data_IF_242621258003
#
_entry.id   IF_242621258003
#
_cell.length_a   1.000
_cell.length_b   1.000
_cell.length_c   1.000
_cell.angle_alpha   90.00
_cell.angle_beta   90.00
_cell.angle_gamma   90.00
#
_symmetry.space_group_name_H-M   'P 1'
#
loop_
_entity.id
_entity.type
_entity.pdbx_description
1 polymer ?
#
# COMPACT_ATOMS: atom_id res chain seq x y z
N UNK A 1 -6.20 1.80 10.36
CA UNK A 1 -6.89 1.20 9.32
C UNK A 1 -6.94 -0.73 9.86
N UNK A 2 -5.94 -1.20 9.99
CA UNK A 2 -5.78 -2.54 10.37
C UNK A 2 -6.15 -2.63 12.36
N UNK A 3 -6.89 -3.65 12.03
CA UNK A 3 -7.30 -3.62 13.57
C UNK A 3 -7.11 -5.56 13.62
N UNK A 4 -7.09 -5.88 15.39
CA UNK A 4 -6.88 -7.23 15.45
C UNK A 4 -8.40 -7.81 14.93
N UNK A 5 -7.56 -9.01 14.56
CA UNK A 5 -8.50 -9.97 13.86
C UNK A 5 -8.44 -10.17 11.74
N UNK A 6 -8.13 -8.99 11.71
CA UNK A 6 -8.27 -8.45 10.06
C UNK A 6 -7.42 -9.42 9.27
N UNK A 7 -7.79 -9.81 8.41
CA UNK A 7 -7.14 -10.53 6.79
C UNK A 7 -6.79 -9.49 5.76
N UNK A 8 -5.72 -9.72 5.38
CA UNK A 8 -4.86 -8.70 4.55
C UNK A 8 -4.47 -10.05 3.19
N UNK A 9 -4.76 -9.84 2.00
CA UNK A 9 -4.31 -10.06 1.19
C UNK A 9 -3.02 -9.90 0.09
N UNK A 10 -1.65 -10.75 -0.06
CA UNK A 10 -0.52 -9.76 -0.68
C UNK A 10 -0.79 -10.46 -2.01
N UNK A 11 0.53 -10.11 -3.29
CA UNK A 11 0.93 -11.00 -4.09
C UNK A 11 2.04 -11.56 -3.38
N UNK A 12 2.49 -12.49 -4.42
CA UNK A 12 3.35 -13.57 -4.32
C UNK A 12 5.12 -13.06 -4.81
N UNK A 13 4.78 -11.59 -5.56
CA UNK A 13 5.55 -10.83 -5.75
C UNK A 13 6.18 -9.46 -4.85
N UNK A 14 5.57 -9.26 -3.49
CA UNK A 14 6.10 -8.64 -2.97
C UNK A 14 7.61 -8.21 -2.64
N UNK A 15 7.91 -7.28 -2.68
CA UNK A 15 9.16 -6.78 -1.93
C UNK A 15 8.93 -6.93 -0.47
N UNK A 16 10.13 -6.80 0.09
CA UNK A 16 9.91 -6.98 1.59
C UNK A 16 9.48 -5.60 2.41
N UNK A 17 9.46 -5.00 1.53
CA UNK A 17 9.06 -3.42 2.37
C UNK A 17 7.49 -3.71 2.73
N UNK A 18 6.96 -4.46 2.02
CA UNK A 18 5.73 -5.14 2.27
C UNK A 18 5.42 -5.96 3.03
N UNK A 19 6.47 -7.15 2.58
CA UNK A 19 6.47 -8.47 3.13
C UNK A 19 6.68 -8.17 4.86
N UNK A 20 7.57 -8.14 5.24
CA UNK A 20 8.21 -8.18 6.56
C UNK A 20 6.98 -7.57 7.54
N UNK A 21 6.53 -6.09 7.55
CA UNK A 21 5.48 -5.22 8.22
C UNK A 21 4.52 -6.50 8.29
N UNK A 22 3.74 -6.95 6.97
CA UNK A 22 2.45 -7.88 6.85
C UNK A 22 2.97 -9.27 8.20
N UNK A 23 4.05 -9.55 8.01
CA UNK A 23 4.22 -11.28 8.66
C UNK A 23 4.80 -10.56 10.15
N UNK A 24 5.89 -9.52 10.43
CA UNK A 24 5.46 -8.71 11.82
C UNK A 24 3.96 -9.03 12.51
N UNK A 25 3.05 -8.09 11.60
CA UNK A 25 1.78 -8.13 12.66
C UNK A 25 1.42 -9.33 12.66
N UNK A 26 1.61 -10.33 11.87
CA UNK A 26 0.79 -11.63 11.60
C UNK A 26 1.52 -12.14 13.19
N UNK A 27 2.45 -12.30 13.36
CA UNK A 27 3.57 -12.73 14.19
C UNK A 27 3.06 -12.27 15.93
N UNK A 28 2.86 -10.74 15.86
CA UNK A 28 2.31 -10.41 16.95
C UNK A 28 0.70 -10.46 17.56
N UNK A 29 0.59 -11.10 16.28
CA UNK A 29 -1.00 -12.03 16.46
C UNK A 29 -2.32 -10.63 16.47
N UNK A 30 -1.77 -9.57 15.04
CA UNK A 30 -2.69 -8.75 14.93
C UNK A 30 -3.42 -8.90 14.02
N UNK A 31 -3.02 -9.49 13.05
CA UNK A 31 -3.60 -9.71 11.62
C UNK A 31 -3.10 -11.52 11.22
N UNK A 32 -4.14 -11.46 10.17
CA UNK A 32 -3.85 -12.88 9.44
C UNK A 32 -3.65 -12.49 7.62
N UNK A 33 -2.67 -12.70 7.16
CA UNK A 33 -2.50 -12.85 5.71
C UNK A 33 -2.38 -14.47 4.82
N UNK A 34 -3.06 -14.16 3.74
CA UNK A 34 -2.85 -14.98 2.33
C UNK A 34 -1.95 -14.23 1.43
N UNK A 35 -1.08 -15.53 0.40
CA UNK A 35 -0.11 -14.94 -0.77
C UNK A 35 -0.97 -15.46 -1.89
N UNK A 36 -1.80 -14.40 -2.85
CA UNK A 36 -2.42 -14.81 -3.76
C UNK A 36 -1.17 -14.84 -5.07
N UNK A 37 -1.65 -15.98 -6.12
CA UNK A 37 -0.68 -16.10 -7.15
C UNK A 37 -0.57 -15.23 -7.88
N UNK A 38 0.73 -14.72 -8.83
CA UNK A 38 0.53 -14.37 -10.30
C UNK A 38 0.80 -14.93 -11.30
N UNK A 39 -0.03 -15.31 -12.17
CA UNK A 39 0.53 -16.29 -13.35
C UNK A 39 0.73 -15.10 -14.65
N UNK A 40 1.95 -15.43 -15.14
CA UNK A 40 2.33 -14.57 -16.34
C UNK A 40 1.90 -14.65 -17.28
N UNK A 41 1.24 -13.57 -18.14
CA UNK A 41 0.40 -13.30 -19.38
C UNK A 41 -1.18 -13.87 -19.16
N UNK A 42 -1.16 -14.44 -17.93
CA UNK A 42 -2.76 -14.70 -17.83
C UNK A 42 -2.89 -13.82 -16.26
N UNK A 43 -3.98 -12.62 -16.85
CA UNK A 43 -4.38 -11.67 -16.12
C UNK A 43 -5.55 -11.93 -15.03
N UNK A 44 -6.84 -12.80 -15.79
CA UNK A 44 -7.87 -12.97 -15.28
C UNK A 44 -7.39 -14.25 -14.31
N UNK A 45 -6.92 -15.20 -14.74
CA UNK A 45 -6.45 -16.15 -13.47
C UNK A 45 -5.37 -15.70 -12.12
N UNK A 46 -4.59 -14.39 -12.33
CA UNK A 46 -4.27 -14.25 -11.03
C UNK A 46 -5.27 -12.85 -10.95
N UNK A 47 -5.82 -12.52 -10.87
CA UNK A 47 -7.31 -11.48 -10.27
C UNK A 47 -8.32 -12.29 -9.74
N UNK A 48 -8.31 -14.18 -10.05
CA UNK A 48 -8.99 -14.71 -9.33
C UNK A 48 -8.41 -15.64 -8.40
N UNK A 49 -6.96 -15.75 -8.65
CA UNK A 49 -6.02 -15.78 -7.25
C UNK A 49 -6.47 -15.01 -5.88
N UNK A 50 -6.46 -13.90 -5.72
CA UNK A 50 -6.56 -12.78 -5.06
C UNK A 50 -8.44 -13.02 -4.21
N UNK A 51 -9.30 -12.87 -5.56
CA UNK A 51 -10.64 -12.88 -4.87
C UNK A 51 -11.20 -14.46 -4.36
N UNK A 52 -10.06 -15.30 -4.57
CA UNK A 52 -10.75 -16.79 -3.82
C UNK A 52 -9.67 -17.24 -2.17
N UNK A 53 -9.36 -15.97 -2.45
CA UNK A 53 -8.54 -15.72 -0.82
C UNK A 53 -9.21 -14.72 -0.24
N UNK A 54 -10.53 -13.71 -0.56
CA UNK A 54 -11.12 -13.23 0.17
C UNK A 54 -12.06 -14.02 1.32
N UNK A 55 -11.75 -13.41 2.22
CA UNK A 55 -12.82 -13.94 3.98
C UNK A 55 -13.71 -12.75 4.49
N UNK A 56 -14.70 -13.30 5.04
CA UNK A 56 -15.39 -11.76 5.96
C UNK A 56 -14.56 -11.12 6.57
N UNK A 57 -13.60 -11.22 7.13
CA UNK A 57 -12.55 -10.31 7.42
C UNK A 57 -11.13 -10.19 7.00
N UNK A 58 -11.99 -10.10 5.41
CA UNK A 58 -10.63 -9.38 4.69
C UNK A 58 -11.04 -7.98 4.64
N UNK A 59 -9.45 -7.07 4.84
CA UNK A 59 -9.66 -5.87 4.88
C UNK A 59 -8.96 -5.06 3.90
N UNK A 60 -7.62 -5.69 3.44
CA UNK A 60 -7.04 -4.86 2.62
C UNK A 60 -6.36 -5.98 1.34
N UNK A 61 -6.19 -5.65 0.29
CA UNK A 61 -5.27 -5.90 -0.62
C UNK A 61 -3.92 -4.88 -1.07
N UNK A 62 -2.81 -6.01 -1.13
CA UNK A 62 -1.45 -5.10 -1.33
C UNK A 62 -1.04 -6.10 -3.10
N UNK A 63 -0.59 -4.84 -3.85
CA UNK A 63 0.36 -5.50 -4.89
C UNK A 63 1.16 -4.67 -5.22
N UNK A 64 2.44 -5.41 -5.60
CA UNK A 64 3.18 -4.28 -6.23
C UNK A 64 3.09 -4.08 -7.64
N UNK A 65 2.80 -2.94 -7.97
CA UNK A 65 2.53 -3.10 -9.52
C UNK A 65 3.49 -3.72 -10.48
N UNK A 66 4.83 -3.18 -10.42
CA UNK A 66 5.58 -4.27 -10.94
C UNK A 66 6.54 -5.00 -10.46
N UNK A 67 7.22 -6.21 -10.34
CA UNK A 67 8.36 -6.90 -9.71
C UNK A 67 9.54 -6.51 -9.50
N UNK A 68 10.29 -6.30 -9.06
CA UNK A 68 11.83 -6.13 -9.11
C UNK A 68 12.77 -6.90 -9.12
N UNK A 69 11.98 -8.37 -9.08
CA UNK A 69 12.94 -9.75 -9.63
C UNK A 69 13.14 -10.07 -10.88
N UNK A 70 11.42 -10.20 -11.31
CA UNK A 70 11.34 -10.40 -12.79
C UNK A 70 11.11 -9.26 -13.64
N UNK A 71 10.32 -8.04 -13.32
CA UNK A 71 9.93 -7.34 -14.23
C UNK A 71 8.58 -7.67 -14.71
N UNK A 72 7.65 -8.56 -14.10
CA UNK A 72 6.24 -8.91 -14.23
C UNK A 72 5.25 -7.47 -14.15
N UNK A 73 4.76 -6.96 -14.32
CA UNK A 73 3.97 -6.06 -14.37
C UNK A 73 2.32 -6.71 -14.06
N UNK A 74 1.53 -6.44 -12.86
CA UNK A 74 0.74 -6.50 -12.12
C UNK A 74 -0.99 -6.55 -12.65
N UNK A 75 -1.92 -6.77 -12.97
CA UNK A 75 -3.16 -6.19 -13.82
C UNK A 75 -3.94 -5.48 -12.67
N UNK A 76 -3.36 -4.05 -11.94
CA UNK A 76 -3.54 -3.37 -11.45
C UNK A 76 -5.00 -3.21 -11.46
N UNK A 77 -5.13 -2.54 -12.54
CA UNK A 77 -6.69 -2.05 -12.76
C UNK A 77 -7.96 -3.40 -12.37
N UNK A 78 -7.27 -4.47 -12.72
CA UNK A 78 -8.45 -5.50 -12.87
C UNK A 78 -8.62 -5.98 -11.31
N UNK A 79 -7.13 -6.27 -10.39
CA UNK A 79 -7.22 -5.95 -8.99
C UNK A 79 -8.11 -5.13 -8.34
N UNK A 80 -7.78 -3.31 -8.47
CA UNK A 80 -8.49 -2.73 -7.55
C UNK A 80 -9.90 -2.59 -8.40
N UNK A 81 -10.55 -2.92 -9.38
CA UNK A 81 -12.03 -3.32 -9.92
C UNK A 81 -12.31 -4.39 -8.99
N UNK A 82 -11.87 -5.69 -8.74
CA UNK A 82 -12.36 -6.91 -8.19
C UNK A 82 -12.43 -6.38 -6.89
N UNK A 83 -11.02 -5.71 -5.93
CA UNK A 83 -11.45 -5.25 -4.74
C UNK A 83 -12.41 -4.13 -4.12
N UNK A 84 -12.70 -3.07 -4.97
CA UNK A 84 -13.64 -2.49 -4.96
C UNK A 84 -14.89 -3.08 -5.27
N UNK A 85 -15.38 -4.00 -5.58
CA UNK A 85 -16.63 -4.78 -5.55
C UNK A 85 -17.27 -5.80 -4.34
N UNK A 86 -15.83 -6.14 -3.60
CA UNK A 86 -15.51 -6.77 -2.29
C UNK A 86 -15.60 -5.71 -1.33
N UNK A 87 -15.52 -4.27 -1.65
CA UNK A 87 -15.58 -3.09 -0.45
C UNK A 87 -13.96 -2.96 0.52
N UNK A 88 -13.42 -3.82 -0.37
CA UNK A 88 -11.97 -3.76 0.44
C UNK A 88 -10.83 -2.59 0.06
N UNK A 89 -9.93 -2.12 0.64
CA UNK A 89 -9.44 -1.06 0.76
C UNK A 89 -8.16 -2.20 -0.42
N UNK A 90 -7.43 -1.40 -1.52
CA UNK A 90 -6.61 -1.88 -2.25
C UNK A 90 -5.32 -0.98 -2.23
N UNK A 91 -4.01 -1.35 -1.62
CA UNK A 91 -2.65 -0.39 -1.81
C UNK A 91 -2.35 -1.03 -2.79
N UNK A 92 -0.98 -0.20 -3.70
CA UNK A 92 0.00 -0.36 -4.24
C UNK A 92 1.36 -0.02 -4.25
N UNK A 93 2.11 -0.72 -4.14
CA UNK A 93 3.56 -0.82 -4.29
C UNK A 93 4.04 -0.21 -5.48
N UNK A 94 3.85 1.10 -6.16
CA UNK A 94 4.35 1.39 -7.20
C UNK A 94 5.89 2.08 -7.37
N UNK A 95 6.08 1.43 -6.32
CA UNK A 95 8.47 2.14 -6.44
C UNK A 95 9.16 1.10 -7.46
N UNK A 96 8.67 0.43 -9.04
CA UNK A 96 9.32 0.06 -10.02
C UNK A 96 8.28 0.67 -10.96
N UNK A 97 7.00 1.70 -10.83
CA UNK A 97 6.90 1.69 -12.12
C UNK A 97 6.06 3.19 -11.99
N UNK A 98 6.73 4.17 -10.49
CA UNK A 98 5.95 5.31 -10.61
C UNK A 98 6.99 6.06 -11.13
N UNK A 99 6.65 6.99 -12.43
CA UNK A 99 7.31 7.78 -13.39
C UNK A 99 7.74 6.91 -14.59
N UNK A 100 7.59 5.50 -14.15
CA UNK A 100 7.76 4.89 -15.83
C UNK A 100 6.49 3.85 -16.60
N UNK A 101 5.41 4.02 -15.64
CA UNK A 101 4.22 3.23 -15.99
C UNK A 101 3.08 4.77 -15.63
N UNK A 102 2.22 4.77 -16.93
CA UNK A 102 1.07 5.62 -16.68
C UNK A 102 0.32 4.99 -15.37
N UNK A 103 0.00 5.61 -13.75
CA UNK A 103 -0.85 5.18 -13.05
C UNK A 103 -1.52 6.15 -12.88
N UNK A 104 -3.15 5.87 -12.73
CA UNK A 104 -4.45 6.11 -12.61
C UNK A 104 -4.95 5.94 -11.50
N UNK A 105 -5.09 6.48 -10.25
CA UNK A 105 -5.67 5.94 -9.00
C UNK A 105 -6.81 6.11 -9.08
N UNK A 106 -7.93 6.83 -9.61
CA UNK A 106 -9.18 6.51 -10.07
C UNK A 106 -9.91 5.36 -10.83
N UNK A 107 -9.18 5.58 -11.76
CA UNK A 107 -9.66 4.64 -12.58
C UNK A 107 -9.30 3.20 -12.51
N UNK A 108 -7.73 2.70 -11.82
CA UNK A 108 -7.33 1.61 -11.69
C UNK A 108 -8.13 1.61 -9.80
N UNK A 109 -9.14 2.22 -9.18
CA UNK A 109 -9.59 2.04 -7.92
C UNK A 109 -8.63 1.43 -6.97
N UNK A 110 -7.11 2.53 -6.71
CA UNK A 110 -6.27 2.49 -5.58
C UNK A 110 -6.80 3.31 -4.55
N UNK A 111 -6.41 3.07 -2.94
CA UNK A 111 -7.27 3.93 -1.93
C UNK A 111 -5.84 4.28 -1.85
N UNK A 112 -4.79 3.29 -1.96
CA UNK A 112 -3.39 4.26 -1.18
C UNK A 112 -2.27 3.76 -2.14
N UNK A 113 -1.38 4.51 -2.42
CA UNK A 113 -0.55 4.53 -3.62
C UNK A 113 0.91 4.74 -2.60
N UNK A 114 1.52 4.06 -2.83
CA UNK A 114 3.42 4.12 -2.64
C UNK A 114 4.37 4.43 -3.22
N UNK A 115 5.20 5.05 -3.13
CA UNK A 115 6.56 5.08 -3.87
C UNK A 115 7.56 5.52 -3.55
N UNK A 116 8.93 4.80 -3.43
CA UNK A 116 10.18 5.88 -2.86
C UNK A 116 10.59 7.11 -4.42
N UNK A 117 10.57 8.15 -3.28
CA UNK A 117 11.70 9.18 -4.55
C UNK A 117 12.85 9.09 -5.10
N UNK A 118 13.64 8.13 -4.59
CA UNK A 118 15.09 8.08 -4.82
C UNK A 118 15.22 6.61 -6.62
N UNK A 119 14.14 6.47 -6.64
CA UNK A 119 13.77 5.21 -8.36
C UNK A 119 13.38 6.23 -9.36
N UNK A 120 12.68 5.74 -10.11
CA UNK A 120 12.65 6.42 -11.63
C UNK A 120 11.41 8.11 -11.24
N UNK A 121 11.69 8.31 -10.07
CA UNK A 121 11.24 9.71 -9.61
C UNK A 121 12.39 11.16 -9.51
N UNK A 122 13.56 10.09 -9.45
CA UNK A 122 14.95 10.54 -9.64
C UNK A 122 14.88 11.83 -8.30
N UNK A 123 14.31 11.39 -7.49
CA UNK A 123 14.53 12.30 -5.96
C UNK A 123 15.73 11.68 -4.79
N UNK A 124 15.76 12.63 -3.76
CA UNK A 124 17.07 12.04 -3.36
C UNK A 124 16.28 10.41 -2.25
N UNK A 125 17.83 9.90 -1.96
CA UNK A 125 17.12 8.81 -1.06
C UNK A 125 16.58 9.61 0.25
N UNK A 126 15.87 8.22 0.77
CA UNK A 126 15.58 8.44 2.09
C UNK A 126 13.79 9.26 1.69
N UNK A 127 13.47 9.52 0.69
CA UNK A 127 11.91 9.97 0.46
C UNK A 127 11.14 9.19 -0.12
N UNK A 128 10.02 9.20 0.22
CA UNK A 128 8.69 8.57 -0.02
C UNK A 128 7.28 9.18 -0.23
N UNK A 129 6.66 8.60 -0.81
CA UNK A 129 5.02 9.15 -0.93
C UNK A 129 4.55 8.45 -0.74
N UNK A 130 3.38 8.61 -0.25
CA UNK A 130 1.83 7.93 0.12
C UNK A 130 1.00 8.90 -0.48
N UNK A 131 0.08 8.40 -1.29
CA UNK A 131 -0.52 9.47 -1.80
C UNK A 131 -2.13 8.32 -1.42
N UNK A 132 -3.15 9.12 -0.83
CA UNK A 132 -4.55 8.55 -0.28
C UNK A 132 -5.80 9.76 0.14
N UNK A 133 -6.66 8.98 -0.37
CA UNK A 133 -7.80 10.15 0.29
C UNK A 133 -8.52 9.68 1.19
N UNK A 134 -7.93 8.57 2.01
CA UNK A 134 -8.50 7.56 3.00
C UNK A 134 -7.19 8.40 4.29
N UNK A 135 -6.64 9.33 4.43
CA UNK A 135 -6.01 9.76 5.60
C UNK A 135 -6.56 9.35 7.24
N UNK A 136 -7.94 9.62 7.13
CA UNK A 136 -8.15 9.40 8.00
C UNK A 136 -8.76 8.18 8.88
N UNK A 137 -7.98 7.06 8.52
CA UNK A 137 -8.40 5.74 8.64
C UNK A 137 -7.08 5.53 8.67
N UNK A 138 -5.92 6.21 8.74
CA UNK A 138 -4.70 6.32 9.27
C UNK A 138 -4.22 6.20 10.63
N UNK A 139 -3.38 5.41 11.57
CA UNK A 139 -2.74 5.46 12.40
C UNK A 139 -1.27 6.49 12.04
N UNK A 140 -0.89 7.77 13.28
CA UNK A 140 0.23 8.10 12.88
C UNK A 140 1.44 6.65 13.68
N UNK A 141 2.48 6.71 12.96
CA UNK A 141 3.54 5.86 13.23
C UNK A 141 4.96 6.37 14.17
N UNK A 142 5.31 7.62 13.58
CA UNK A 142 5.63 8.42 14.32
C UNK A 142 5.37 9.51 14.86
N UNK A 143 5.70 10.07 15.82
CA UNK A 143 5.08 11.44 16.74
C UNK A 143 6.16 12.68 16.32
N UNK A 144 6.28 13.72 16.10
CA UNK A 144 7.12 14.52 15.80
C UNK A 144 7.01 16.13 15.24
N UNK A 145 7.83 17.05 15.33
CA UNK A 145 7.97 18.31 14.52
C UNK A 145 7.07 18.42 13.43
N UNK A 146 6.07 18.69 13.22
CA UNK A 146 5.21 18.92 11.71
C UNK A 146 5.57 20.34 11.50
N UNK A 147 5.65 21.21 12.22
CA UNK A 147 6.07 22.85 11.59
C UNK A 147 4.61 23.57 12.04
N UNK A 148 3.47 22.65 12.28
CA UNK A 148 2.21 23.12 12.74
C UNK A 148 1.86 23.09 14.23
N UNK A 149 0.54 23.57 14.66
CA UNK A 149 0.27 23.58 16.10
C UNK A 149 1.08 23.32 17.05
N UNK A 150 2.04 24.36 16.99
CA UNK A 150 3.46 24.16 17.93
C UNK A 150 3.32 24.51 19.28
N UNK A 151 2.09 24.68 19.81
CA UNK A 151 1.57 24.67 21.41
C UNK A 151 0.69 23.47 21.37
N UNK A 152 0.59 22.63 21.02
CA UNK A 152 -0.32 21.25 21.25
C UNK A 152 0.88 20.20 21.51
N UNK A 153 0.25 19.34 22.66
CA UNK A 153 1.33 18.18 22.80
C UNK A 153 1.14 16.91 22.22
N UNK A 154 0.00 16.71 21.15
CA UNK A 154 -0.65 15.82 21.00
C UNK A 154 0.10 15.89 18.86
N UNK A 155 0.24 14.89 18.27
CA UNK A 155 0.27 15.38 17.12
C UNK A 155 -0.83 15.56 16.06
N UNK A 156 -1.01 16.63 15.49
CA UNK A 156 -2.28 17.07 14.43
C UNK A 156 -2.77 15.81 14.01
N UNK A 157 -4.11 16.08 13.69
CA UNK A 157 -4.71 15.16 13.33
C UNK A 157 -5.48 14.92 11.58
N UNK A 158 -5.26 16.51 11.28
CA UNK A 158 -5.40 16.89 9.88
C UNK A 158 -4.26 16.27 8.93
N UNK A 159 -4.62 15.69 7.75
CA UNK A 159 -3.28 15.51 6.92
C UNK A 159 -2.71 16.70 6.09
N UNK A 160 -1.37 16.80 6.07
CA UNK A 160 -0.44 15.79 5.76
C UNK A 160 0.52 15.78 7.20
N UNK A 161 -0.29 16.39 8.00
CA UNK A 161 0.94 16.66 9.37
C UNK A 161 0.73 15.40 10.11
N UNK A 162 -0.30 14.72 10.24
CA UNK A 162 -0.95 13.69 11.10
C UNK A 162 0.06 12.51 10.76
N UNK A 163 0.64 12.29 9.24
CA UNK A 163 1.64 11.69 8.56
C UNK A 163 3.02 12.03 8.93
N UNK A 164 3.65 13.37 9.10
CA UNK A 164 4.62 13.94 8.84
C UNK A 164 5.22 14.28 10.16
N UNK A 165 6.07 13.79 10.41
CA UNK A 165 7.20 13.61 11.79
C UNK A 165 8.37 14.59 11.69
N UNK A 166 8.72 15.71 10.73
CA UNK A 166 10.01 15.94 10.52
C UNK A 166 10.21 16.51 9.40
N UNK A 167 11.34 17.08 9.17
CA UNK A 167 11.19 18.04 7.60
C UNK A 167 12.00 16.79 7.06
N UNK A 168 11.26 17.47 5.73
CA UNK A 168 11.59 16.20 4.61
C UNK A 168 12.94 16.61 4.02
N UNK A 169 14.11 15.25 3.75
CA UNK A 169 15.15 15.24 2.68
C UNK A 169 15.17 16.13 1.83
N UNK A 170 14.93 17.51 1.02
CA UNK A 170 14.56 17.65 -0.46
C UNK A 170 15.75 18.21 -0.93
#
# INVERSE_FOLDING_TARGET
>A
LLKKGDHVIISCLEHNSVLRPVHKLTMDGKITYSVAKVYEGDDERTVASFEELIRTNTKLIIATHGSNVCGLVLPIQKIGQMAKRHGLYFMVDAAQSAGVLPIDMQKMQIDFLCMPGHKSLYGPTGTGVLITDHGDVLDTIMEGGTGSSSTEYAQPEFMPDKLESGTVNV
#
